data_IF_410717389865
#
_entry.id   IF_410717389865
#
_cell.length_a   1.000
_cell.length_b   1.000
_cell.length_c   1.000
_cell.angle_alpha   90.00
_cell.angle_beta   90.00
_cell.angle_gamma   90.00
#
_symmetry.space_group_name_H-M   'P 1'
#
loop_
_entity.id
_entity.type
_entity.pdbx_description
1 polymer ?
#
# COMPACT_ATOMS: atom_id res chain seq x y z
N UNK A 1 -6.84 0.39 -26.79
CA UNK A 1 -6.19 -0.25 -26.23
C UNK A 1 -7.39 -1.13 -25.38
N UNK A 2 -7.44 -0.24 -24.09
CA UNK A 2 -7.99 -1.12 -22.71
C UNK A 2 -9.41 -1.81 -23.52
N UNK A 3 -10.27 -1.40 -23.97
CA UNK A 3 -11.62 -1.32 -24.56
C UNK A 3 -11.52 -2.73 -25.22
N UNK A 4 -10.53 -3.44 -26.15
CA UNK A 4 -10.21 -4.62 -26.63
C UNK A 4 -10.48 -5.44 -25.22
N UNK A 5 -8.86 -5.14 -24.89
CA UNK A 5 -8.31 -5.99 -23.78
C UNK A 5 -9.63 -6.23 -22.44
N UNK A 6 -10.07 -5.27 -22.17
CA UNK A 6 -11.05 -5.42 -21.14
C UNK A 6 -12.27 -6.64 -21.34
N UNK A 7 -12.87 -6.40 -23.34
CA UNK A 7 -13.76 -7.40 -23.86
C UNK A 7 -13.20 -8.63 -23.95
N UNK A 8 -11.82 -8.79 -24.12
CA UNK A 8 -11.26 -10.06 -24.54
C UNK A 8 -11.50 -10.85 -23.55
N UNK A 9 -10.70 -10.18 -22.29
CA UNK A 9 -10.69 -10.86 -21.07
C UNK A 9 -12.64 -11.49 -20.26
N UNK A 10 -13.13 -10.09 -20.50
CA UNK A 10 -14.55 -10.88 -19.99
C UNK A 10 -15.36 -11.59 -20.82
N UNK A 11 -14.82 -11.76 -22.23
CA UNK A 11 -15.47 -12.34 -23.29
C UNK A 11 -14.78 -14.25 -22.79
N UNK A 12 -13.70 -13.90 -22.43
CA UNK A 12 -12.91 -15.89 -22.46
C UNK A 12 -13.63 -16.39 -20.88
N UNK A 13 -14.49 -16.02 -20.01
CA UNK A 13 -15.08 -16.68 -19.40
C UNK A 13 -16.43 -16.69 -19.51
N UNK A 14 -17.35 -18.02 -19.25
CA UNK A 14 -18.42 -18.35 -19.67
C UNK A 14 -18.87 -17.72 -18.45
N UNK A 15 -20.79 -17.44 -18.43
CA UNK A 15 -21.56 -16.93 -17.73
C UNK A 15 -21.69 -17.87 -16.58
N UNK A 16 -21.70 -18.82 -16.69
CA UNK A 16 -22.04 -20.35 -15.91
C UNK A 16 -20.21 -20.05 -15.36
N UNK A 17 -19.25 -19.93 -15.42
CA UNK A 17 -17.69 -19.60 -14.21
C UNK A 17 -17.65 -18.55 -13.77
N UNK A 18 -17.95 -17.25 -14.59
CA UNK A 18 -18.39 -15.99 -13.49
C UNK A 18 -18.99 -16.23 -12.16
N UNK A 19 -19.81 -17.30 -12.45
CA UNK A 19 -21.36 -16.93 -11.10
C UNK A 19 -20.71 -18.29 -10.46
N UNK A 20 -20.20 -19.23 -10.37
CA UNK A 20 -19.57 -20.64 -9.82
C UNK A 20 -18.25 -19.99 -9.26
N UNK A 21 -17.45 -18.93 -10.01
CA UNK A 21 -16.37 -18.18 -9.12
C UNK A 21 -16.95 -17.29 -7.96
N UNK A 22 -17.68 -16.31 -8.38
CA UNK A 22 -18.54 -15.33 -7.28
C UNK A 22 -18.86 -15.54 -6.36
N UNK A 23 -19.81 -17.02 -6.46
CA UNK A 23 -20.54 -17.84 -5.37
C UNK A 23 -19.15 -18.50 -4.07
N UNK A 24 -18.39 -18.84 -4.92
CA UNK A 24 -17.12 -19.60 -4.26
C UNK A 24 -16.62 -18.68 -3.29
N UNK A 25 -16.48 -17.43 -4.03
CA UNK A 25 -15.28 -16.02 -3.43
C UNK A 25 -16.09 -15.60 -2.12
N UNK A 26 -17.57 -15.75 -1.81
CA UNK A 26 -18.59 -15.52 -0.78
C UNK A 26 -18.85 -16.37 0.11
N UNK A 27 -18.82 -17.33 -0.39
CA UNK A 27 -19.06 -18.28 0.66
C UNK A 27 -17.49 -18.78 1.27
N UNK A 28 -15.92 -18.53 0.44
CA UNK A 28 -14.69 -18.27 1.23
C UNK A 28 -14.29 -17.61 2.11
N UNK A 29 -15.41 -16.57 1.95
CA UNK A 29 -14.75 -14.94 2.73
C UNK A 29 -15.71 -15.28 4.37
N UNK A 30 -16.94 -16.16 3.97
CA UNK A 30 -17.79 -16.08 4.51
C UNK A 30 -16.39 -17.20 6.33
N UNK A 31 -16.25 -18.46 5.42
CA UNK A 31 -15.41 -19.31 5.70
C UNK A 31 -14.09 -19.17 6.68
N UNK A 32 -13.54 -18.03 6.19
CA UNK A 32 -12.20 -17.56 6.47
C UNK A 32 -12.07 -16.28 7.70
N UNK A 33 -13.73 -15.45 7.75
CA UNK A 33 -13.65 -14.60 8.97
C UNK A 33 -14.01 -15.64 10.20
N UNK A 34 -14.41 -16.69 9.90
CA UNK A 34 -15.01 -17.56 11.18
C UNK A 34 -13.52 -18.83 11.48
N UNK A 35 -12.78 -19.10 10.50
CA UNK A 35 -11.41 -19.73 10.58
C UNK A 35 -10.21 -19.00 11.28
N UNK A 36 -10.47 -17.80 11.00
CA UNK A 36 -9.73 -15.96 11.18
C UNK A 36 -9.44 -16.32 12.72
N UNK A 37 -10.81 -15.89 12.86
CA UNK A 37 -11.79 -15.73 14.20
C UNK A 37 -11.02 -16.96 15.21
N UNK A 38 -11.21 -18.35 14.65
CA UNK A 38 -11.01 -19.75 15.54
C UNK A 38 -9.14 -20.15 15.03
N UNK A 39 -8.49 -19.34 14.66
CA UNK A 39 -7.04 -19.59 13.87
C UNK A 39 -7.09 -21.40 13.97
N UNK A 40 -8.07 -21.33 12.81
CA UNK A 40 -7.97 -22.72 11.99
C UNK A 40 -8.31 -22.56 10.62
N UNK A 41 -7.08 -22.72 10.37
CA UNK A 41 -6.74 -23.10 8.39
C UNK A 41 -7.34 -24.07 8.21
N UNK A 42 -7.24 -25.47 8.67
CA UNK A 42 -7.43 -26.57 8.57
C UNK A 42 -9.39 -26.66 7.83
N UNK A 43 -10.18 -25.89 8.63
CA UNK A 43 -11.45 -24.98 8.41
C UNK A 43 -11.48 -24.49 7.15
N UNK A 44 -10.47 -23.53 6.89
CA UNK A 44 -10.42 -22.51 5.41
C UNK A 44 -9.99 -23.44 4.40
N UNK A 45 -9.03 -24.70 4.51
CA UNK A 45 -8.50 -25.00 3.17
C UNK A 45 -9.16 -25.63 2.44
N UNK A 46 -10.65 -26.31 2.45
CA UNK A 46 -11.69 -26.72 1.19
C UNK A 46 -11.94 -25.91 0.32
N UNK A 47 -12.18 -24.21 1.35
CA UNK A 47 -12.42 -23.19 0.42
C UNK A 47 -11.68 -22.62 0.16
N UNK A 48 -10.25 -22.28 0.27
CA UNK A 48 -9.06 -22.14 -0.58
C UNK A 48 -8.69 -23.10 -1.60
N UNK A 49 -8.90 -24.07 -1.76
CA UNK A 49 -8.46 -24.93 -2.60
C UNK A 49 -9.74 -25.08 -3.63
N UNK A 50 -11.11 -24.67 -3.26
CA UNK A 50 -12.09 -24.67 -4.63
C UNK A 50 -11.49 -23.23 -5.04
N UNK A 51 -10.91 -22.22 -4.91
CA UNK A 51 -10.91 -20.79 -5.18
C UNK A 51 -9.16 -20.77 -6.32
N UNK A 52 -8.53 -21.79 -5.51
CA UNK A 52 -7.26 -21.80 -6.75
C UNK A 52 -7.75 -22.66 -7.62
N UNK A 53 -8.59 -23.54 -7.76
CA UNK A 53 -8.63 -24.38 -8.71
C UNK A 53 -9.57 -23.88 -9.65
N UNK A 54 -10.60 -22.70 -9.34
CA UNK A 54 -11.41 -21.70 -10.40
C UNK A 54 -9.93 -20.94 -10.67
N UNK A 55 -8.99 -20.03 -10.04
CA UNK A 55 -8.62 -19.54 -10.59
C UNK A 55 -7.56 -20.38 -11.44
N UNK A 56 -6.60 -21.29 -11.25
CA UNK A 56 -6.23 -22.28 -12.43
C UNK A 56 -6.76 -22.29 -13.58
N UNK A 57 -8.56 -22.57 -13.70
CA UNK A 57 -9.52 -22.39 -15.08
C UNK A 57 -9.13 -20.66 -15.73
N UNK A 58 -9.39 -19.91 -14.58
CA UNK A 58 -9.30 -18.67 -14.90
C UNK A 58 -7.89 -18.07 -15.70
N UNK A 59 -7.11 -18.89 -15.28
CA UNK A 59 -6.01 -18.65 -15.88
C UNK A 59 -5.57 -18.92 -17.41
N UNK A 60 -6.08 -20.40 -17.00
CA UNK A 60 -5.99 -21.42 -18.75
C UNK A 60 -6.70 -20.49 -19.93
N UNK A 61 -8.19 -19.94 -19.25
CA UNK A 61 -8.99 -19.01 -20.05
C UNK A 61 -8.19 -18.01 -20.66
N UNK A 62 -7.65 -17.61 -19.90
CA UNK A 62 -6.98 -15.93 -20.18
C UNK A 62 -5.29 -16.13 -21.01
N UNK A 63 -4.92 -17.21 -20.58
CA UNK A 63 -3.34 -17.51 -21.04
C UNK A 63 -2.34 -17.03 -20.39
N UNK A 64 -1.40 -17.06 -20.65
CA UNK A 64 0.05 -16.69 -20.58
C UNK A 64 0.52 -16.96 -21.23
N UNK A 65 2.27 -16.43 -20.95
CA UNK A 65 3.33 -16.68 -22.33
C UNK A 65 4.33 -17.54 -21.39
N UNK A 66 4.50 -16.83 -20.25
CA UNK A 66 5.62 -17.32 -19.83
C UNK A 66 5.47 -18.44 -18.43
N UNK A 67 4.93 -17.82 -17.57
CA UNK A 67 4.27 -18.59 -16.50
C UNK A 67 3.02 -18.40 -15.69
N UNK A 68 2.27 -18.98 -15.67
CA UNK A 68 0.61 -18.99 -14.95
C UNK A 68 0.61 -17.84 -14.14
N UNK A 69 1.30 -17.67 -13.42
CA UNK A 69 1.36 -16.49 -12.24
C UNK A 69 1.82 -15.19 -13.28
N UNK A 70 1.39 -14.82 -14.16
CA UNK A 70 1.85 -13.60 -15.17
C UNK A 70 0.30 -13.10 -15.24
N UNK A 71 -0.26 -14.10 -15.90
CA UNK A 71 -2.00 -14.02 -15.60
C UNK A 71 -2.85 -13.22 -14.61
N UNK A 72 -2.44 -13.36 -13.63
CA UNK A 72 -3.02 -12.91 -12.02
C UNK A 72 -2.23 -11.43 -12.35
N UNK A 73 -0.88 -11.36 -12.51
CA UNK A 73 -0.56 -10.00 -11.96
C UNK A 73 -0.69 -9.24 -12.87
N UNK A 74 -0.69 -9.21 -14.36
CA UNK A 74 -1.60 -8.52 -15.51
C UNK A 74 -3.12 -8.36 -15.18
N UNK A 75 -3.73 -8.39 -13.96
CA UNK A 75 -5.17 -8.44 -13.96
C UNK A 75 -4.80 -6.92 -12.91
N UNK A 76 -3.63 -6.86 -11.95
CA UNK A 76 -3.97 -5.70 -11.17
C UNK A 76 -2.47 -4.61 -11.81
N UNK A 77 -1.66 -4.84 -11.89
CA UNK A 77 -0.59 -4.71 -12.83
C UNK A 77 -0.12 -5.14 -14.43
N UNK A 78 -0.89 -3.94 -15.15
CA UNK A 78 -1.29 -4.43 -16.67
C UNK A 78 0.45 -4.34 -17.14
N UNK A 79 0.72 -5.59 -18.15
CA UNK A 79 1.95 -5.62 -18.43
C UNK A 79 3.33 -5.83 -17.69
N UNK A 80 3.13 -6.40 -16.45
CA UNK A 80 4.15 -6.72 -15.73
C UNK A 80 4.04 -8.00 -15.45
N UNK A 81 5.58 -8.69 -16.08
CA UNK A 81 5.37 -10.22 -15.26
C UNK A 81 6.85 -10.45 -14.08
N UNK A 82 6.65 -12.27 -13.57
CA UNK A 82 7.41 -12.48 -12.68
C UNK A 82 9.24 -12.03 -13.38
N UNK A 83 8.94 -11.80 -14.49
CA UNK A 83 10.56 -11.34 -14.36
C UNK A 83 10.88 -10.16 -14.62
N UNK A 84 9.57 -9.13 -14.08
CA UNK A 84 10.11 -7.22 -14.80
C UNK A 84 9.96 -7.56 -12.62
N UNK A 85 9.20 -8.29 -11.69
CA UNK A 85 9.12 -8.27 -10.45
C UNK A 85 10.27 -8.47 -9.50
N UNK A 86 10.92 -9.89 -10.02
CA UNK A 86 11.49 -10.53 -8.99
C UNK A 86 12.86 -10.19 -8.96
N UNK A 87 13.67 -9.02 -10.50
CA UNK A 87 14.44 -8.14 -10.10
C UNK A 87 14.58 -7.01 -9.18
N UNK A 88 13.16 -6.31 -8.80
CA UNK A 88 13.05 -5.56 -8.06
C UNK A 88 12.63 -5.82 -6.82
N UNK A 89 12.02 -7.12 -6.69
CA UNK A 89 12.47 -7.57 -5.14
C UNK A 89 13.23 -8.15 -4.35
N UNK A 90 14.22 -9.04 -5.67
CA UNK A 90 15.29 -9.37 -5.13
C UNK A 90 16.33 -8.22 -4.46
N UNK A 91 16.04 -6.94 -4.93
CA UNK A 91 16.83 -6.14 -4.59
C UNK A 91 16.41 -5.76 -3.20
N UNK A 92 15.29 -5.72 -2.83
CA UNK A 92 14.66 -5.29 -1.50
C UNK A 92 15.11 -6.16 -0.55
N UNK A 93 15.04 -7.21 -0.87
CA UNK A 93 15.05 -8.32 0.81
C UNK A 93 16.84 -8.26 1.13
N UNK A 94 17.64 -8.27 0.28
CA UNK A 94 19.31 -8.23 0.19
C UNK A 94 19.42 -6.95 0.97
N UNK A 95 18.63 -5.50 0.93
CA UNK A 95 19.10 -4.14 1.56
C UNK A 95 18.40 -4.10 3.02
N UNK A 96 16.72 -4.64 2.87
CA UNK A 96 16.16 -3.98 4.14
C UNK A 96 15.77 -5.13 5.05
N UNK A 97 16.87 -6.51 4.92
CA UNK A 97 17.23 -7.48 5.79
C UNK A 97 17.78 -7.32 6.59
N UNK A 98 18.68 -7.01 6.08
CA UNK A 98 20.20 -6.14 6.84
C UNK A 98 19.79 -4.48 7.58
N UNK A 99 19.11 -4.02 7.15
CA UNK A 99 18.90 -2.11 7.45
C UNK A 99 18.04 -2.84 8.81
N UNK A 100 17.36 -3.79 8.72
CA UNK A 100 16.17 -4.05 9.77
C UNK A 100 17.46 -4.72 11.33
N UNK A 101 17.86 -4.72 10.63
CA UNK A 101 18.96 -5.91 11.75
C UNK A 101 19.96 -4.77 12.77
N UNK A 102 20.64 -4.03 11.59
CA UNK A 102 21.10 -2.73 12.45
C UNK A 102 20.32 -1.88 12.97
N UNK A 103 18.85 -1.59 12.65
CA UNK A 103 17.76 -0.65 13.33
C UNK A 103 17.40 -1.40 14.67
N UNK A 104 17.32 -2.52 14.35
CA UNK A 104 17.10 -3.25 16.15
C UNK A 104 18.14 -3.08 16.94
N UNK A 105 19.48 -3.21 16.19
CA UNK A 105 20.86 -3.54 17.27
C UNK A 105 20.80 -2.09 17.80
N UNK A 106 21.05 -1.07 17.24
CA UNK A 106 20.57 0.78 17.62
C UNK A 106 19.79 0.88 18.72
N UNK A 107 18.35 0.27 18.73
CA UNK A 107 16.85 0.62 19.45
C UNK A 107 17.59 0.08 20.60
N UNK A 108 18.55 -0.95 20.81
CA UNK A 108 18.87 -1.52 22.09
C UNK A 108 19.69 -0.65 22.98
N UNK A 109 20.49 0.15 22.36
CA UNK A 109 20.96 1.74 23.29
C UNK A 109 20.26 2.79 22.77
N UNK A 110 18.97 2.84 22.33
CA UNK A 110 18.39 4.45 22.21
C UNK A 110 16.98 3.82 21.54
N UNK A 111 16.06 3.31 22.22
CA UNK A 111 14.85 2.81 22.48
C UNK A 111 13.89 4.02 21.44
N UNK A 112 12.64 3.36 20.63
CA UNK A 112 12.09 4.41 20.48
C UNK A 112 11.05 5.45 21.24
N UNK A 113 10.48 6.16 21.08
CA UNK A 113 9.56 7.19 22.18
C UNK A 113 8.52 6.64 22.14
N UNK A 114 7.51 6.35 22.98
CA UNK A 114 6.72 5.76 23.34
C UNK A 114 5.46 7.21 23.53
N UNK A 115 4.46 6.63 22.90
CA UNK A 115 2.64 8.05 23.96
C UNK A 115 2.99 7.40 25.24
N UNK A 116 2.79 8.55 25.91
CA UNK A 116 2.71 8.26 27.09
C UNK A 116 1.00 7.83 27.60
N UNK A 117 1.08 6.58 29.08
CA UNK A 117 0.02 6.18 29.20
C UNK A 117 -1.25 7.58 29.45
N UNK A 118 -2.30 7.05 29.31
CA UNK A 118 -3.74 8.05 29.77
C UNK A 118 -3.93 9.05 28.51
N UNK A 119 -3.43 9.41 27.63
CA UNK A 119 -3.30 10.05 27.16
C UNK A 119 -4.69 9.82 25.78
N UNK A 120 -5.70 11.26 25.74
CA UNK A 120 -6.65 10.69 24.86
C UNK A 120 -6.57 11.86 23.76
N UNK A 121 -7.16 11.03 23.11
CA UNK A 121 -7.20 11.95 21.36
C UNK A 121 -8.79 12.17 20.86
N UNK A 122 -9.73 12.96 21.45
CA UNK A 122 -11.10 12.62 21.14
C UNK A 122 -10.98 12.70 19.58
N UNK A 123 -12.06 11.86 18.99
CA UNK A 123 -12.37 11.77 18.24
C UNK A 123 -12.71 12.60 17.05
N UNK A 124 -13.43 13.98 17.71
CA UNK A 124 -13.90 15.15 17.01
C UNK A 124 -12.55 16.45 16.57
N UNK A 125 -11.46 15.95 17.72
CA UNK A 125 -10.21 16.44 17.39
C UNK A 125 -9.40 16.36 16.11
N UNK A 126 -9.47 14.49 16.61
CA UNK A 126 -8.58 14.07 15.27
C UNK A 126 -9.51 14.01 13.77
N UNK A 127 -10.83 14.72 13.51
CA UNK A 127 -11.27 14.33 12.85
C UNK A 127 -11.16 16.07 12.00
N UNK A 128 -11.37 16.80 12.87
CA UNK A 128 -10.81 18.58 12.28
C UNK A 128 -9.38 18.89 11.52
N UNK A 129 -8.49 18.28 12.69
CA UNK A 129 -6.82 17.81 12.78
C UNK A 129 -7.38 17.63 10.79
N UNK A 130 -7.37 16.50 10.99
CA UNK A 130 -6.72 15.72 9.70
C UNK A 130 -7.71 16.24 8.53
N UNK A 131 -8.93 16.94 8.68
CA UNK A 131 -9.31 17.46 7.83
C UNK A 131 -8.55 19.12 7.15
N UNK A 132 -7.79 19.35 8.16
CA UNK A 132 -7.23 20.48 7.78
C UNK A 132 -6.05 19.92 6.82
N UNK A 133 -5.43 18.79 7.28
CA UNK A 133 -4.32 18.29 6.45
C UNK A 133 -4.48 17.92 4.95
N UNK A 134 -5.90 17.29 4.98
CA UNK A 134 -5.98 17.11 3.49
C UNK A 134 -6.78 18.24 2.76
N UNK A 135 -6.84 19.32 3.39
CA UNK A 135 -7.29 20.23 2.46
C UNK A 135 -5.96 20.53 2.11
N UNK A 136 -4.97 20.90 2.98
CA UNK A 136 -3.28 21.21 3.14
C UNK A 136 -2.56 20.90 1.69
N UNK A 137 -3.08 19.44 1.67
CA UNK A 137 -2.83 18.35 0.46
C UNK A 137 -3.54 18.90 -0.81
N UNK A 138 -4.43 19.45 -1.08
CA UNK A 138 -5.23 20.11 -1.82
C UNK A 138 -6.51 19.32 -1.91
N UNK A 139 -7.34 18.19 -1.14
CA UNK A 139 -8.18 17.63 -1.11
C UNK A 139 -9.39 18.55 -1.71
N UNK A 140 -9.91 18.49 -2.97
CA UNK A 140 -11.00 19.59 -2.67
C UNK A 140 -13.00 18.73 -2.11
N UNK A 141 -13.03 19.51 -1.00
CA UNK A 141 -14.16 18.98 -0.46
C UNK A 141 -15.48 19.54 -0.91
N UNK A 142 -15.51 19.75 -1.82
CA UNK A 142 -16.63 20.30 -2.55
C UNK A 142 -17.00 18.89 -3.82
N UNK A 143 -16.23 18.20 -4.21
CA UNK A 143 -15.89 17.58 -5.06
C UNK A 143 -15.68 15.73 -3.95
N UNK A 144 -15.61 16.07 -2.93
CA UNK A 144 -15.59 14.98 -1.96
C UNK A 144 -16.04 14.83 -0.49
N UNK A 145 -15.65 13.66 0.41
CA UNK A 145 -15.79 13.97 1.72
C UNK A 145 -15.22 12.80 2.47
N UNK A 146 -15.01 13.42 3.81
CA UNK A 146 -14.18 12.25 4.43
C UNK A 146 -15.29 11.41 5.46
N UNK A 147 -14.93 10.53 5.82
CA UNK A 147 -16.05 9.40 6.85
C UNK A 147 -15.21 8.33 7.80
N UNK A 148 -16.06 8.35 8.54
CA UNK A 148 -15.49 6.56 9.47
C UNK A 148 -15.82 5.57 9.11
N UNK A 149 -15.23 4.49 8.78
CA UNK A 149 -15.27 3.32 8.78
C UNK A 149 -14.15 2.38 9.93
N UNK A 150 -14.91 0.95 9.49
CA UNK A 150 -13.67 -0.19 9.97
C UNK A 150 -12.16 -0.21 9.58
N UNK A 151 -11.98 -0.40 7.95
CA UNK A 151 -10.70 -0.10 7.52
C UNK A 151 -11.12 0.99 6.34
N UNK A 152 -10.00 1.94 6.32
CA UNK A 152 -9.75 3.17 5.58
C UNK A 152 -9.98 2.18 4.05
N UNK A 153 -10.33 3.21 3.38
CA UNK A 153 -10.58 3.19 2.02
C UNK A 153 -10.90 4.53 1.20
N UNK A 154 -10.30 5.09 -0.19
CA UNK A 154 -10.69 5.74 -0.65
C UNK A 154 -11.80 5.18 -2.22
N UNK A 155 -12.38 5.64 -2.53
CA UNK A 155 -14.07 5.22 -3.40
C UNK A 155 -14.06 6.24 -3.96
N UNK A 156 -15.16 6.61 -4.93
CA UNK A 156 -15.77 7.64 -5.99
C UNK A 156 -16.53 6.92 -6.96
N UNK A 157 -17.23 8.11 -7.75
CA UNK A 157 -17.68 7.42 -9.03
C UNK A 157 -16.44 7.78 -10.00
N UNK A 158 -16.11 9.46 -9.87
CA UNK A 158 -15.41 10.03 -11.13
C UNK A 158 -14.85 11.33 -9.92
N UNK A 159 -14.01 12.41 -11.36
CA UNK A 159 -13.66 13.66 -11.05
C UNK A 159 -15.42 14.36 -10.43
N UNK A 160 -15.12 14.93 -9.23
CA UNK A 160 -16.63 15.31 -8.80
C UNK A 160 -17.11 15.18 -7.85
N UNK A 161 -16.65 13.36 -7.46
CA UNK A 161 -17.15 12.89 -6.30
C UNK A 161 -16.24 11.25 -5.87
N UNK A 162 -15.20 12.11 -5.18
CA UNK A 162 -13.93 11.60 -4.56
C UNK A 162 -14.43 10.97 -2.38
N UNK A 163 -14.85 9.80 -2.65
CA UNK A 163 -14.49 9.25 -1.12
C UNK A 163 -13.85 9.12 -0.38
N UNK A 164 -13.95 9.42 0.65
CA UNK A 164 -12.40 8.45 1.04
C UNK A 164 -13.05 8.07 2.94
N UNK A 165 -12.58 6.89 3.52
CA UNK A 165 -12.92 6.75 4.60
C UNK A 165 -11.44 7.00 5.70
N UNK A 166 -11.57 6.96 6.65
CA UNK A 166 -10.41 6.33 8.37
C UNK A 166 -10.93 6.09 9.49
N UNK A 167 -10.24 5.28 10.18
CA UNK A 167 -10.44 4.77 11.75
C UNK A 167 -9.78 6.13 12.32
N UNK A 168 -10.83 5.98 13.21
CA UNK A 168 -10.43 6.75 14.59
C UNK A 168 -9.80 5.62 15.69
N UNK A 169 -8.90 6.00 16.41
CA UNK A 169 -7.70 5.77 17.55
C UNK A 169 -8.12 6.82 19.28
N UNK A 170 -9.28 6.75 19.99
CA UNK A 170 -8.64 7.59 20.44
C UNK A 170 -7.21 7.89 21.73
N UNK A 171 -6.42 6.58 21.86
CA UNK A 171 -5.30 6.16 21.97
C UNK A 171 -4.14 6.52 20.72
N UNK A 172 -4.40 6.68 19.99
CA UNK A 172 -3.23 6.65 18.98
C UNK A 172 -3.23 7.53 18.04
N UNK A 173 -3.20 8.87 17.63
CA UNK A 173 -3.39 10.08 16.88
C UNK A 173 -3.19 9.79 15.88
N UNK A 174 -1.85 8.99 15.57
CA UNK A 174 -1.04 8.60 14.55
C UNK A 174 -1.50 7.66 13.47
N UNK A 175 -2.50 6.84 13.99
CA UNK A 175 -3.26 5.75 13.44
C UNK A 175 -4.11 6.44 11.90
N UNK A 176 -5.07 7.31 12.66
CA UNK A 176 -5.65 8.45 12.57
C UNK A 176 -5.21 8.98 10.87
N UNK A 177 -4.66 9.84 11.81
CA UNK A 177 -3.36 11.03 10.68
C UNK A 177 -2.80 10.09 9.46
N UNK A 178 -2.14 8.72 9.51
CA UNK A 178 -1.39 8.66 8.48
C UNK A 178 -2.38 7.36 7.45
N UNK A 179 -3.66 7.13 8.34
CA UNK A 179 -4.94 6.60 7.46
C UNK A 179 -5.41 7.67 6.51
N UNK A 180 -5.84 9.07 6.87
CA UNK A 180 -6.18 9.93 6.07
C UNK A 180 -5.23 10.36 5.05
N UNK A 181 -3.91 10.76 5.52
CA UNK A 181 -2.92 11.51 4.54
C UNK A 181 -3.15 10.25 3.24
N UNK A 182 -2.57 8.79 4.29
CA UNK A 182 -2.95 7.61 2.85
C UNK A 182 -3.99 7.96 2.09
N UNK A 183 -4.91 7.93 2.39
CA UNK A 183 -6.43 7.54 1.64
C UNK A 183 -6.65 9.05 0.56
N UNK A 184 -6.79 10.26 1.19
CA UNK A 184 -5.81 11.69 0.92
C UNK A 184 -5.22 11.33 -0.32
N UNK A 185 -3.85 10.73 -0.34
CA UNK A 185 -3.25 10.29 -1.50
C UNK A 185 -4.02 9.71 -2.86
N UNK A 186 -4.47 8.70 -2.21
CA UNK A 186 -5.55 7.89 -3.53
C UNK A 186 -6.33 8.63 -3.97
N UNK A 187 -7.37 9.80 -3.02
CA UNK A 187 -8.59 10.19 -3.27
C UNK A 187 -8.00 11.77 -4.34
N UNK A 188 -6.85 11.83 -4.30
CA UNK A 188 -5.84 13.03 -4.90
C UNK A 188 -5.66 12.78 -6.30
N UNK A 189 -5.11 11.45 -6.37
CA UNK A 189 -5.00 11.15 -8.28
C UNK A 189 -6.25 10.95 -8.64
N UNK A 190 -7.56 10.23 -7.89
CA UNK A 190 -8.57 9.89 -8.43
C UNK A 190 -9.33 11.61 -9.07
N UNK A 191 -9.49 12.55 -7.97
CA UNK A 191 -9.59 14.08 -8.19
C UNK A 191 -8.78 14.80 -9.79
N UNK A 192 -7.43 14.30 -9.59
CA UNK A 192 -6.33 14.96 -10.64
C UNK A 192 -6.41 13.90 -12.28
N UNK A 193 -7.77 12.92 -12.47
CA UNK A 193 -8.07 12.34 -13.38
C UNK A 193 -8.37 13.38 -14.49
N UNK A 194 -8.08 13.06 -15.33
CA UNK A 194 -8.84 14.04 -17.24
C UNK A 194 -10.54 13.37 -17.30
N UNK A 195 -10.99 15.13 -16.70
CA UNK A 195 -12.73 14.79 -16.87
C UNK A 195 -13.50 14.70 -18.26
N UNK A 196 -11.85 14.95 -18.85
CA UNK A 196 -12.35 15.20 -20.65
C UNK A 196 -12.70 13.41 -20.88
N UNK A 197 -12.31 13.09 -20.12
CA UNK A 197 -12.28 11.53 -21.03
C UNK A 197 -12.85 10.59 -19.53
N UNK A 198 -13.70 10.94 -18.76
CA UNK A 198 -14.91 10.43 -18.00
C UNK A 198 -15.71 9.10 -18.74
N UNK A 199 -15.71 8.56 -18.10
CA UNK A 199 -16.71 7.41 -18.69
C UNK A 199 -15.43 6.33 -19.65
N UNK A 200 -14.52 6.33 -20.11
CA UNK A 200 -13.71 5.65 -20.51
C UNK A 200 -12.52 5.46 -19.87
N UNK A 201 -12.02 4.19 -20.11
CA UNK A 201 -11.12 3.49 -20.14
C UNK A 201 -9.63 4.16 -19.61
N UNK A 202 -9.35 5.27 -21.02
CA UNK A 202 -8.55 6.46 -20.68
C UNK A 202 -8.57 7.62 -19.69
N UNK A 203 -9.79 7.36 -19.19
CA UNK A 203 -9.54 8.69 -18.30
C UNK A 203 -9.55 7.68 -16.45
N UNK A 204 -10.11 6.56 -16.48
CA UNK A 204 -9.39 5.51 -15.41
C UNK A 204 -7.97 5.53 -14.69
N UNK A 205 -7.61 5.36 -13.14
CA UNK A 205 -6.60 4.84 -12.85
C UNK A 205 -5.90 3.66 -13.47
N UNK A 206 -4.58 3.84 -14.24
CA UNK A 206 -3.71 2.88 -14.61
C UNK A 206 -3.67 1.39 -13.83
N UNK A 207 -3.38 1.56 -12.75
CA UNK A 207 -2.90 0.24 -11.90
C UNK A 207 -3.17 0.62 -10.41
N UNK A 208 -3.60 -0.85 -9.69
CA UNK A 208 -3.01 -0.44 -8.12
C UNK A 208 -1.60 0.11 -8.12
N UNK A 209 -1.11 -0.37 -8.69
CA UNK A 209 0.53 -0.28 -8.30
C UNK A 209 0.85 1.50 -8.26
N UNK A 210 0.77 2.05 -8.69
CA UNK A 210 0.59 3.69 -9.58
C UNK A 210 -0.36 4.25 -8.59
N UNK A 211 -1.80 3.89 -8.15
CA UNK A 211 -2.63 4.01 -7.43
C UNK A 211 -2.10 4.21 -5.92
N UNK A 212 -1.58 3.08 -5.83
CA UNK A 212 -0.57 2.87 -4.17
C UNK A 212 0.74 4.09 -4.28
N UNK A 213 1.37 3.91 -5.29
CA UNK A 213 2.00 5.26 -5.69
C UNK A 213 1.91 6.58 -4.60
N UNK A 214 0.57 7.04 -5.60
CA UNK A 214 0.16 8.29 -4.73
C UNK A 214 -0.31 8.18 -3.35
N UNK A 215 -1.02 7.32 -2.97
CA UNK A 215 -1.05 7.50 -1.12
C UNK A 215 0.19 7.27 -0.30
N UNK A 216 1.00 6.68 -0.68
CA UNK A 216 2.37 6.14 0.29
C UNK A 216 3.35 7.23 -0.21
N UNK A 217 3.32 8.42 -1.16
CA UNK A 217 3.44 9.94 -1.31
C UNK A 217 3.58 10.49 -0.35
N UNK A 218 2.76 10.76 -0.51
CA UNK A 218 1.51 11.68 0.76
C UNK A 218 1.76 11.64 1.52
N UNK A 219 1.39 9.97 2.33
CA UNK A 219 1.60 8.84 3.37
C UNK A 219 3.08 8.98 4.17
N UNK A 220 4.34 9.07 3.65
CA UNK A 220 5.45 8.63 4.25
C UNK A 220 6.49 9.88 3.72
N UNK A 221 6.69 9.73 2.08
CA UNK A 221 7.65 11.19 1.57
C UNK A 221 6.86 12.36 2.39
N UNK A 222 6.05 12.40 2.61
CA UNK A 222 5.46 13.69 3.05
C UNK A 222 5.12 13.81 4.42
N UNK A 223 4.30 12.95 5.01
CA UNK A 223 3.64 12.77 6.13
C UNK A 223 4.59 12.74 7.05
N UNK A 224 5.35 11.56 7.17
CA UNK A 224 6.61 11.06 8.01
C UNK A 224 7.64 11.67 7.94
N UNK A 225 7.91 13.11 8.01
CA UNK A 225 9.07 14.08 8.04
C UNK A 225 8.80 14.61 8.73
N UNK A 226 10.13 15.26 9.56
CA UNK A 226 10.57 16.44 10.38
C UNK A 226 9.57 18.35 9.94
N UNK A 227 9.82 18.45 8.40
CA UNK A 227 9.21 19.26 7.59
C UNK A 227 7.85 19.23 7.60
N UNK A 228 7.44 18.19 7.45
CA UNK A 228 5.63 17.98 7.99
C UNK A 228 5.22 18.57 9.14
N UNK A 229 5.82 18.00 10.08
CA UNK A 229 5.70 18.17 11.57
C UNK A 229 5.73 19.71 12.28
N UNK A 230 6.61 20.08 10.87
CA UNK A 230 7.30 21.97 11.60
C UNK A 230 6.01 22.23 11.06
N UNK A 231 5.28 22.13 10.18
CA UNK A 231 4.33 22.83 9.44
C UNK A 231 2.90 22.76 9.94
N UNK A 232 2.72 22.11 10.62
CA UNK A 232 1.50 20.98 11.08
C UNK A 232 1.39 21.27 12.75
N UNK A 233 2.80 21.23 13.27
CA UNK A 233 2.95 21.79 15.10
C UNK A 233 1.97 22.07 15.22
N UNK A 234 1.29 23.36 15.12
CA UNK A 234 0.83 24.67 15.99
C UNK A 234 -0.57 23.97 16.06
N UNK A 235 -1.27 23.62 14.92
CA UNK A 235 -2.33 23.04 14.79
C UNK A 235 -1.99 21.40 15.41
N UNK A 236 -1.66 21.24 15.48
CA UNK A 236 -1.47 19.38 16.10
C UNK A 236 -1.82 20.10 17.88
N UNK A 237 -0.93 21.08 18.33
CA UNK A 237 -0.81 21.53 19.46
C UNK A 237 -1.77 22.05 19.97
N UNK A 238 -2.95 22.72 19.29
CA UNK A 238 -3.73 23.61 19.70
C UNK A 238 -4.62 22.47 19.55
N UNK A 239 -5.25 21.44 19.21
CA UNK A 239 -6.07 20.28 18.94
C UNK A 239 -5.63 19.31 19.65
N UNK A 240 -4.50 19.13 20.63
CA UNK A 240 -4.42 18.47 21.61
C UNK A 240 -3.34 19.04 22.38
N UNK A 241 -4.03 20.07 24.03
CA UNK A 241 -3.40 20.71 24.54
C UNK A 241 -2.27 20.16 25.40
N UNK A 242 -3.12 18.52 25.49
CA UNK A 242 -2.70 17.79 26.91
C UNK A 242 -1.67 16.62 26.21
N UNK A 243 -1.04 17.21 25.01
CA UNK A 243 -0.10 15.84 24.23
C UNK A 243 1.32 16.71 25.20
N UNK A 244 2.66 15.70 25.06
CA UNK A 244 3.77 16.50 25.43
C UNK A 244 4.43 17.57 24.52
N UNK A 245 5.42 18.23 24.91
CA UNK A 245 5.62 19.30 24.46
C UNK A 245 7.35 18.24 23.25
N UNK A 246 6.25 17.54 22.48
CA UNK A 246 7.67 17.26 21.06
C UNK A 246 7.96 17.83 20.65
N UNK A 247 9.16 18.21 19.66
CA UNK A 247 9.39 18.62 19.02
C UNK A 247 9.43 18.07 17.58
N UNK A 248 9.56 18.26 16.27
CA UNK A 248 9.02 17.76 15.21
C UNK A 248 10.11 16.32 15.05
N UNK A 249 11.35 16.06 15.44
CA UNK A 249 12.14 15.16 15.65
C UNK A 249 11.79 14.35 16.71
N UNK A 250 11.20 14.04 17.49
CA UNK A 250 10.30 13.38 18.68
C UNK A 250 9.25 12.80 17.78
N UNK A 251 8.02 13.88 17.01
CA UNK A 251 6.98 13.13 16.33
C UNK A 251 7.46 12.56 15.02
N UNK A 252 8.83 12.78 14.65
CA UNK A 252 9.72 11.93 13.30
C UNK A 252 9.89 10.98 13.89
N UNK A 253 10.02 10.39 15.06
CA UNK A 253 10.79 9.32 15.21
C UNK A 253 9.50 8.32 15.75
N UNK A 254 8.71 8.89 16.53
CA UNK A 254 7.49 8.13 16.74
C UNK A 254 6.70 7.94 15.61
N UNK A 255 6.91 8.39 14.55
CA UNK A 255 5.74 8.24 13.26
C UNK A 255 6.88 7.27 12.27
N UNK A 256 7.76 7.07 12.61
CA UNK A 256 8.99 6.29 11.61
C UNK A 256 9.35 5.12 12.70
N UNK A 257 8.86 4.47 13.74
CA UNK A 257 9.46 3.92 14.84
C UNK A 257 8.98 2.32 13.51
N UNK A 258 10.04 1.59 13.58
CA UNK A 258 10.49 0.24 13.38
C UNK A 258 10.08 -0.87 14.00
N UNK A 259 9.02 -1.82 13.69
CA UNK A 259 9.14 -3.24 14.77
C UNK A 259 8.89 -3.96 13.78
N UNK A 260 9.13 -5.30 13.98
CA UNK A 260 9.12 -6.59 13.16
C UNK A 260 8.06 -7.06 13.70
N UNK A 261 7.06 -7.11 13.31
CA UNK A 261 5.44 -7.38 13.49
C UNK A 261 4.80 -8.89 12.33
N UNK A 262 4.21 -9.14 12.77
CA UNK A 262 2.92 -10.29 12.48
C UNK A 262 2.06 -9.31 11.07
N UNK A 263 1.71 -8.43 11.53
CA UNK A 263 0.10 -7.58 10.65
C UNK A 263 1.03 -6.45 9.72
N UNK A 264 0.88 -7.05 8.36
CA UNK A 264 0.92 -6.40 7.42
C UNK A 264 0.55 -5.08 7.12
N UNK A 265 -0.85 -4.63 7.41
CA UNK A 265 -1.04 -3.39 7.62
C UNK A 265 -1.18 -2.09 8.56
N UNK A 266 0.05 -3.07 9.17
CA UNK A 266 0.33 -2.22 10.60
C UNK A 266 1.81 -1.95 10.51
N UNK A 267 2.76 -2.71 9.67
CA UNK A 267 3.87 -2.63 9.41
C UNK A 267 4.72 -1.35 8.76
N UNK A 268 5.64 -1.11 9.27
CA UNK A 268 6.53 0.02 9.29
C UNK A 268 7.04 0.02 7.53
N UNK A 269 7.44 1.27 6.79
CA UNK A 269 8.19 1.15 5.68
C UNK A 269 9.67 0.48 5.49
N UNK A 270 10.18 -0.08 6.34
CA UNK A 270 11.39 -1.09 6.04
C UNK A 270 10.60 -2.15 6.50
N UNK A 271 9.58 -2.85 6.92
CA UNK A 271 9.25 -4.02 6.92
C UNK A 271 7.64 -4.73 6.39
N UNK A 272 7.58 -3.71 6.18
CA UNK A 272 5.91 -3.70 5.28
C UNK A 272 6.29 -4.55 4.05
N UNK A 273 7.23 -3.99 2.93
CA UNK A 273 7.61 -4.77 1.71
C UNK A 273 7.84 -6.19 1.99
N UNK A 274 8.33 -6.62 2.85
CA UNK A 274 8.65 -7.58 3.50
C UNK A 274 7.67 -8.91 3.43
N UNK A 275 6.67 -8.23 4.23
CA UNK A 275 5.68 -9.22 3.96
C UNK A 275 4.86 -8.98 2.55
N UNK A 276 4.56 -8.57 1.92
CA UNK A 276 3.82 -8.50 0.50
C UNK A 276 4.78 -9.73 -0.47
N UNK A 277 6.46 -9.13 -0.11
CA UNK A 277 7.16 -10.31 -0.75
C UNK A 277 6.79 -11.86 -0.29
N UNK A 278 6.74 -12.36 0.61
CA UNK A 278 6.06 -13.52 1.64
C UNK A 278 4.92 -13.98 0.59
N UNK A 279 4.16 -13.23 0.41
CA UNK A 279 2.92 -12.91 -0.28
C UNK A 279 2.88 -13.87 -1.71
N UNK A 280 3.64 -13.10 -1.98
CA UNK A 280 4.31 -12.74 -3.59
C UNK A 280 5.09 -14.31 -3.96
N UNK A 281 5.99 -14.40 -3.14
CA UNK A 281 6.65 -15.57 -3.34
C UNK A 281 5.73 -17.50 -2.91
N UNK A 282 4.69 -17.12 -2.31
CA UNK A 282 3.98 -18.03 -1.52
C UNK A 282 3.09 -18.02 -3.36
N UNK A 283 2.54 -17.13 -3.25
CA UNK A 283 0.95 -17.34 -4.53
C UNK A 283 2.12 -17.93 -5.79
N UNK A 284 3.53 -17.58 -6.47
CA UNK A 284 4.24 -18.23 -7.08
C UNK A 284 4.06 -19.57 -7.14
N UNK A 285 4.61 -19.99 -5.44
CA UNK A 285 4.45 -21.30 -5.37
C UNK A 285 3.36 -22.62 -6.11
N UNK A 286 2.23 -21.80 -5.41
CA UNK A 286 1.11 -21.86 -5.48
C UNK A 286 0.75 -22.28 -6.96
N UNK A 287 0.54 -21.25 -7.96
CA UNK A 287 0.35 -21.08 -9.32
C UNK A 287 1.46 -21.65 -10.35
N UNK A 288 2.85 -21.73 -9.90
CA UNK A 288 4.17 -21.88 -10.66
C UNK A 288 4.38 -23.00 -10.51
N UNK A 289 4.08 -23.89 -8.68
CA UNK A 289 4.92 -25.07 -8.70
C UNK A 289 3.51 -26.08 -8.52
N UNK A 290 2.43 -25.67 -8.08
CA UNK A 290 1.46 -26.76 -7.55
C UNK A 290 1.25 -26.70 -6.28
N UNK A 291 2.08 -25.92 -5.45
CA UNK A 291 2.29 -26.12 -3.73
C UNK A 291 1.31 -26.64 -3.24
N UNK A 292 1.28 -27.91 -2.41
CA UNK A 292 0.07 -28.52 -1.74
C UNK A 292 -0.56 -27.73 -0.31
N UNK A 293 -1.25 -27.04 -0.51
CA UNK A 293 -2.45 -25.81 0.28
C UNK A 293 -2.12 -26.35 1.17
N UNK A 294 -2.21 -27.77 1.97
CA UNK A 294 -2.13 -27.74 3.38
C UNK A 294 -0.93 -27.44 3.86
N UNK A 295 -0.29 -27.46 3.02
CA UNK A 295 1.71 -26.59 3.92
C UNK A 295 1.27 -25.73 3.83
N UNK A 296 0.47 -24.43 3.60
CA UNK A 296 0.85 -23.15 3.89
C UNK A 296 0.92 -22.88 4.93
N UNK A 297 0.73 -22.89 6.05
CA UNK A 297 1.14 -22.52 7.16
C UNK A 297 2.40 -22.43 7.76
N UNK A 298 2.58 -23.86 7.44
CA UNK A 298 4.02 -24.54 7.48
C UNK A 298 5.24 -23.33 6.72
N UNK A 299 4.60 -23.19 5.35
CA UNK A 299 5.71 -22.19 4.70
C UNK A 299 5.97 -20.79 5.04
N UNK A 300 4.48 -20.58 5.28
CA UNK A 300 4.52 -18.81 5.87
C UNK A 300 5.36 -19.01 7.31
N UNK A 301 5.11 -19.57 8.39
CA UNK A 301 5.86 -19.84 9.36
C UNK A 301 7.48 -19.65 9.11
N UNK A 302 7.87 -20.66 8.32
CA UNK A 302 9.14 -20.62 8.05
C UNK A 302 9.96 -19.33 7.32
N UNK A 303 9.32 -18.49 6.59
CA UNK A 303 10.17 -17.61 5.55
C UNK A 303 9.25 -16.37 7.03
N UNK A 304 8.57 -16.16 7.53
CA UNK A 304 8.41 -15.32 8.72
C UNK A 304 9.64 -15.28 10.12
N UNK A 305 9.83 -16.81 10.39
CA UNK A 305 10.97 -16.78 10.78
C UNK A 305 12.66 -16.48 10.20
N UNK A 306 12.82 -16.43 9.03
CA UNK A 306 13.98 -16.75 8.34
C UNK A 306 14.02 -14.99 7.95
N UNK A 307 13.09 -14.26 8.31
CA UNK A 307 13.10 -12.74 7.43
C UNK A 307 12.91 -11.95 8.74
N UNK A 308 12.43 -11.90 9.29
CA UNK A 308 11.42 -11.35 10.50
C UNK A 308 12.46 -11.99 12.02
N UNK A 309 12.60 -13.20 12.14
CA UNK A 309 13.24 -13.73 13.14
C UNK A 309 12.08 -13.75 14.40
N UNK A 310 10.94 -14.19 13.97
CA UNK A 310 9.84 -14.37 14.85
C UNK A 310 9.15 -15.97 14.40
N UNK A 311 8.76 -16.22 15.76
CA UNK A 311 8.02 -17.70 15.61
C UNK A 311 6.22 -17.05 15.51
N UNK A 312 5.64 -17.53 15.00
CA UNK A 312 4.06 -17.75 14.00
C UNK A 312 3.30 -18.24 15.52
N UNK A 313 2.65 -17.59 16.53
CA UNK A 313 2.00 -18.17 17.49
C UNK A 313 0.86 -19.19 17.19
N UNK A 314 0.32 -18.78 16.30
CA UNK A 314 -1.07 -19.00 15.29
C UNK A 314 -1.50 -18.37 14.03
N UNK A 315 -2.55 -19.52 13.42
CA UNK A 315 -3.16 -19.09 12.15
C UNK A 315 -3.51 -17.53 11.35
N UNK A 316 -4.18 -17.19 12.22
CA UNK A 316 -4.36 -16.00 12.95
C UNK A 316 -4.08 -14.85 12.51
N UNK A 317 -2.46 -15.09 12.80
CA UNK A 317 -1.74 -14.05 13.01
C UNK A 317 -0.42 -14.67 11.61
N UNK A 318 -0.48 -15.71 11.28
CA UNK A 318 0.18 -16.08 9.72
C UNK A 318 -0.69 -16.09 8.70
N UNK A 319 -0.72 -17.37 8.24
CA UNK A 319 -1.64 -17.22 6.77
C UNK A 319 -2.67 -17.37 6.82
N UNK A 320 -3.60 -16.63 7.62
CA UNK A 320 -4.70 -16.78 7.61
C UNK A 320 -5.21 -14.91 7.77
N UNK A 321 -3.96 -14.34 7.80
CA UNK A 321 -4.39 -12.92 8.94
C UNK A 321 -4.92 -12.05 7.63
N UNK A 322 -4.74 -11.92 6.29
CA UNK A 322 -4.63 -11.10 5.63
C UNK A 322 -6.47 -12.29 4.49
N UNK A 323 -7.48 -11.04 4.19
CA UNK A 323 -8.53 -11.26 3.52
C UNK A 323 -8.27 -11.70 2.29
N UNK A 324 -7.38 -11.34 1.57
CA UNK A 324 -6.84 -11.52 -0.27
C UNK A 324 -7.16 -12.99 -0.70
N UNK A 325 -6.77 -13.91 -0.02
CA UNK A 325 -6.81 -15.24 -1.03
C UNK A 325 -8.30 -15.50 -0.87
N UNK A 326 -9.14 -15.17 0.24
CA UNK A 326 -10.28 -15.97 0.60
C UNK A 326 -11.27 -15.13 -0.70
N UNK A 327 -10.82 -13.92 -0.85
CA UNK A 327 -11.04 -13.24 -2.20
C UNK A 327 -10.93 -13.97 -3.70
N UNK A 328 -9.67 -14.55 -3.64
CA UNK A 328 -8.93 -14.94 -5.04
C UNK A 328 -8.46 -13.62 -5.47
N UNK A 329 -8.08 -12.79 -4.50
CA UNK A 329 -7.47 -11.41 -5.37
C UNK A 329 -5.53 -12.44 -5.00
N UNK A 330 -5.30 -13.12 -6.13
CA UNK A 330 -3.99 -13.31 -5.95
C UNK A 330 -3.19 -12.74 -7.16
N UNK A 331 -2.19 -12.41 -7.55
CA UNK A 331 -1.08 -11.45 -8.01
C UNK A 331 -1.43 -9.82 -7.60
N UNK A 332 -2.40 -9.71 -6.22
CA UNK A 332 -2.60 -8.32 -6.08
C UNK A 332 -1.84 -7.84 -5.48
N UNK A 333 -1.26 -8.61 -4.19
CA UNK A 333 -0.37 -8.37 -3.03
C UNK A 333 0.64 -7.48 -3.94
N UNK A 334 1.81 -7.65 -4.92
CA UNK A 334 2.88 -6.79 -5.29
C UNK A 334 2.93 -5.68 -5.89
N UNK A 335 1.16 -5.23 -5.84
CA UNK A 335 0.83 -3.86 -6.40
C UNK A 335 1.20 -3.02 -5.24
N UNK A 336 1.97 -3.26 -3.97
CA UNK A 336 1.29 -2.62 -2.91
C UNK A 336 2.94 -2.25 -2.89
N UNK A 337 4.02 -2.76 -2.82
CA UNK A 337 5.39 -3.12 -2.98
C UNK A 337 5.47 -1.52 -4.18
N UNK A 338 5.07 -2.33 -5.19
CA UNK A 338 5.36 -1.07 -6.71
C UNK A 338 4.84 -0.03 -6.37
N UNK A 339 3.92 0.68 -5.49
CA UNK A 339 3.56 1.82 -5.21
C UNK A 339 5.02 2.50 -4.46
N UNK A 340 5.38 1.34 -3.38
CA UNK A 340 6.35 1.87 -2.81
C UNK A 340 7.61 2.73 -3.41
N UNK A 341 7.68 1.79 -3.98
CA UNK A 341 8.92 2.03 -5.41
C UNK A 341 8.26 2.90 -6.13
N UNK A 342 7.59 3.06 -7.05
CA UNK A 342 6.97 3.89 -7.66
C UNK A 342 7.19 5.45 -6.77
N UNK A 343 6.46 5.83 -5.78
CA UNK A 343 6.50 6.55 -4.78
C UNK A 343 7.45 7.26 -4.72
N UNK A 344 8.71 6.45 -4.61
CA UNK A 344 9.86 7.20 -4.36
C UNK A 344 10.96 7.62 -5.24
N UNK A 345 10.46 6.98 -6.63
CA UNK A 345 11.16 7.50 -8.31
C UNK A 345 10.42 8.51 -8.42
N UNK A 346 8.91 8.55 -8.47
CA UNK A 346 8.56 9.99 -8.83
C UNK A 346 9.43 11.13 -7.76
N UNK A 347 8.87 10.93 -6.30
CA UNK A 347 9.56 11.65 -5.58
C UNK A 347 11.22 12.27 -6.00
N UNK A 348 12.26 11.57 -6.20
CA UNK A 348 13.57 11.75 -7.17
C UNK A 348 13.02 12.54 -8.12
N UNK A 349 11.97 12.21 -9.48
CA UNK A 349 11.99 12.93 -10.53
C UNK A 349 11.28 14.24 -10.15
N UNK A 350 10.48 14.78 -9.18
CA UNK A 350 10.37 15.50 -8.87
C UNK A 350 11.05 16.48 -7.84
N UNK A 351 12.30 15.92 -7.39
CA UNK A 351 13.04 16.71 -7.15
C UNK A 351 14.25 17.60 -7.73
N UNK A 352 14.16 16.46 -9.01
CA UNK A 352 14.89 17.26 -10.25
C UNK A 352 14.65 18.25 -10.50
N UNK A 353 13.07 18.30 -10.92
CA UNK A 353 12.17 18.74 -11.80
C UNK A 353 12.18 20.43 -11.01
N UNK A 354 11.53 20.70 -9.44
CA UNK A 354 11.10 21.10 -8.99
C UNK A 354 12.42 22.16 -7.73
N UNK A 355 13.44 21.19 -7.40
CA UNK A 355 14.17 21.15 -6.58
C UNK A 355 13.77 20.83 -5.57
N UNK A 356 14.58 21.71 -4.28
CA UNK A 356 14.49 20.61 -2.62
C UNK A 356 13.05 20.10 -1.84
N UNK A 357 12.70 18.90 -2.02
CA UNK A 357 11.74 18.79 -1.56
C UNK A 357 11.22 18.95 -0.25
N UNK A 358 12.26 18.80 0.48
CA UNK A 358 11.85 19.33 2.10
C UNK A 358 11.92 20.76 2.12
N UNK A 359 12.16 21.71 1.37
CA UNK A 359 12.40 22.97 1.45
C UNK A 359 10.52 23.15 1.02
N UNK A 360 10.26 22.21 -0.25
CA UNK A 360 8.81 22.81 -0.35
C UNK A 360 7.60 22.01 0.78
N UNK A 361 8.09 21.02 1.23
CA UNK A 361 7.26 20.61 2.41
C UNK A 361 7.20 21.23 3.60
N UNK A 362 8.83 21.75 3.75
CA UNK A 362 8.67 23.00 5.00
C UNK A 362 7.87 24.53 4.53
N UNK A 363 7.57 24.55 3.68
CA UNK A 363 6.97 25.94 3.05
C UNK A 363 5.36 25.78 3.55
N UNK A 364 4.92 24.87 3.62
CA UNK A 364 3.56 24.68 3.83
C UNK A 364 2.35 24.40 2.84
N UNK A 365 2.87 25.10 1.78
CA UNK A 365 2.18 24.68 0.29
C UNK A 365 2.91 23.53 -0.50
N UNK A 366 1.92 22.69 -0.98
CA UNK A 366 1.64 21.90 -1.19
C UNK A 366 1.72 21.76 -2.65
N UNK A 367 1.22 22.90 -3.24
CA UNK A 367 0.25 23.08 -4.49
C UNK A 367 0.91 23.03 -5.86
N UNK A 368 2.36 22.90 -5.53
CA UNK A 368 3.17 22.51 -6.58
C UNK A 368 3.82 21.09 -6.54
N UNK A 369 3.92 20.28 -5.88
CA UNK A 369 3.94 19.04 -6.08
C UNK A 369 2.44 18.00 -6.11
N UNK A 370 2.00 18.82 -5.70
CA UNK A 370 0.18 18.13 -6.59
C UNK A 370 0.11 18.98 -7.93
N UNK A 371 0.40 20.06 -8.42
CA UNK A 371 0.62 20.21 -9.64
C UNK A 371 1.62 19.33 -10.76
N UNK A 372 2.48 19.18 -9.96
CA UNK A 372 3.40 18.38 -10.83
C UNK A 372 2.85 16.35 -10.97
N UNK A 373 2.18 16.48 -9.78
CA UNK A 373 2.12 14.64 -9.80
C UNK A 373 0.53 14.66 -11.25
N UNK A 374 -0.36 15.76 -10.92
CA UNK A 374 -1.45 16.18 -11.90
C UNK A 374 -1.01 16.38 -13.31
N UNK A 375 0.26 16.93 -13.44
CA UNK A 375 0.31 16.74 -14.99
C UNK A 375 1.30 15.33 -16.03
N UNK A 376 2.46 14.98 -14.88
CA UNK A 376 2.94 13.95 -15.32
C UNK A 376 2.43 12.26 -15.10
N UNK A 377 1.36 12.48 -13.93
CA UNK A 377 0.58 11.05 -13.60
C UNK A 377 -0.76 10.79 -13.75
N UNK A 378 -1.73 12.12 -13.09
CA UNK A 378 -2.97 11.96 -12.90
C UNK A 378 -3.71 11.98 -14.08
N UNK A 379 -3.37 13.08 -14.52
CA UNK A 379 -4.38 13.25 -15.85
C UNK A 379 -4.14 12.45 -17.34
N UNK A 380 -2.94 11.74 -17.09
CA UNK A 380 -2.78 10.11 -18.03
C UNK A 380 -3.70 9.72 -17.94
N UNK A 381 -4.20 8.96 -16.63
CA UNK A 381 -5.35 7.64 -16.83
C UNK A 381 -4.84 6.57 -17.05
N UNK A 382 -5.07 5.92 -17.69
CA UNK A 382 -5.29 4.88 -18.86
C UNK A 382 -4.44 4.75 -20.03
N UNK A 383 -4.05 6.03 -20.04
CA UNK A 383 -3.41 5.95 -21.81
C UNK A 383 -2.18 5.22 -21.68
N UNK A 384 -1.59 5.02 -21.12
CA UNK A 384 0.37 4.19 -21.32
C UNK A 384 -0.06 2.75 -20.33
N UNK A 385 0.48 2.26 -20.23
CA UNK A 385 0.73 1.24 -19.63
C UNK A 385 1.33 1.66 -18.10
N UNK A 386 1.27 1.05 -16.97
CA UNK A 386 2.22 1.14 -15.85
C UNK A 386 3.10 1.64 -15.83
N UNK A 387 3.88 0.72 -16.33
CA UNK A 387 5.55 1.09 -16.58
C UNK A 387 6.04 2.13 -17.28
N UNK A 388 5.22 1.85 -18.48
CA UNK A 388 5.30 3.39 -19.57
C UNK A 388 5.09 4.27 -19.05
N UNK A 389 4.06 4.59 -18.04
CA UNK A 389 3.67 5.86 -17.54
C UNK A 389 4.76 6.23 -16.53
N UNK A 390 4.88 5.24 -15.78
CA UNK A 390 6.43 5.65 -14.49
C UNK A 390 7.63 5.87 -15.30
N UNK A 391 7.95 5.75 -16.19
CA UNK A 391 9.29 5.96 -17.37
C UNK A 391 8.77 7.30 -17.68
N UNK A 392 7.68 7.50 -17.91
CA UNK A 392 7.40 8.63 -18.88
C UNK A 392 7.85 10.01 -18.19
N UNK A 393 7.28 9.35 -16.90
CA UNK A 393 7.07 10.34 -15.56
C UNK A 393 8.29 10.70 -15.05
N UNK A 394 9.29 10.08 -15.04
CA UNK A 394 10.39 9.85 -14.28
C UNK A 394 12.05 9.91 -15.29
N UNK A 395 11.68 9.11 -16.08
CA UNK A 395 12.83 9.27 -17.37
C UNK A 395 13.33 8.04 -17.37
N UNK A 396 12.92 7.11 -16.48
CA UNK A 396 13.47 5.48 -16.11
C UNK A 396 12.63 4.62 -16.03
N UNK A 397 12.54 3.82 -16.63
CA UNK A 397 11.43 1.97 -16.04
C UNK A 397 11.78 2.22 -14.43
N UNK A 398 10.75 1.23 -13.82
CA UNK A 398 10.80 0.76 -12.53
C UNK A 398 11.61 0.52 -11.91
N UNK A 399 12.28 1.12 -10.86
CA UNK A 399 13.49 0.76 -10.09
C UNK A 399 13.23 0.80 -8.40
N UNK A 400 14.02 -0.40 -7.90
CA UNK A 400 14.12 -0.52 -6.69
C UNK A 400 14.61 0.88 -5.67
N UNK A 401 15.77 1.38 -6.95
CA UNK A 401 16.80 2.22 -6.44
C UNK A 401 16.58 3.59 -5.23
N UNK A 402 15.46 3.94 -6.01
CA UNK A 402 14.53 5.39 -5.07
C UNK A 402 14.66 5.01 -4.08
N UNK A 403 13.60 4.09 -3.84
CA UNK A 403 13.21 3.75 -2.09
C UNK A 403 14.43 3.24 -1.72
N UNK A 404 15.10 2.83 -1.86
CA UNK A 404 16.54 1.90 -0.98
C UNK A 404 17.20 2.97 -0.73
N UNK A 405 17.68 4.13 -1.89
CA UNK A 405 18.24 5.19 -1.36
C UNK A 405 17.59 6.12 -0.51
N UNK A 406 16.24 6.47 -0.45
CA UNK A 406 15.40 7.13 0.50
C UNK A 406 15.24 6.47 1.85
N UNK A 407 14.92 5.48 2.10
CA UNK A 407 14.47 4.59 3.07
C UNK A 407 15.85 4.68 4.03
N UNK A 408 16.96 4.23 3.45
CA UNK A 408 18.77 4.00 3.63
C UNK A 408 18.80 5.31 4.36
N UNK A 409 18.92 6.19 3.58
CA UNK A 409 19.18 8.08 4.28
C UNK A 409 18.18 8.38 5.52
N UNK A 410 17.25 7.92 5.11
CA UNK A 410 16.06 8.39 5.95
C UNK A 410 16.04 7.17 7.24
N UNK A 411 16.18 6.22 7.38
CA UNK A 411 16.43 5.73 9.02
C UNK A 411 18.18 5.26 9.30
N UNK A 412 18.99 5.50 8.41
CA UNK A 412 20.60 5.53 8.63
C UNK A 412 20.33 6.99 9.52
N UNK A 413 19.77 7.92 9.24
CA UNK A 413 19.33 9.27 10.00
C UNK A 413 19.25 9.14 11.13
N UNK A 414 17.62 8.80 11.03
CA UNK A 414 16.37 8.43 12.52
C UNK A 414 17.44 7.32 13.79
N UNK A 415 18.04 6.47 13.30
CA UNK A 415 18.87 5.47 14.18
C UNK A 415 20.22 5.73 14.09
N UNK A 416 21.10 6.42 13.29
CA UNK A 416 22.52 7.30 13.75
C UNK A 416 23.33 5.86 13.04
N UNK A 417 22.70 4.98 11.98
CA UNK A 417 23.59 4.07 11.42
C UNK A 417 25.08 3.64 10.37
#
# INVERSE_FOLDING_TARGET
REFRKRYDKATKLSAEFVSEFAQARSEALVAWQKARKDADFAAFLPHLQNLVDLTRKKIDAYGYEKTPYDALLDEYESGMTVEDYDPLFEGLRDRLVPLLKRILEAKKSNPDPTLPEGLTFSVEKQEAFCTKVSERMGFDFAAGRMDASTHPFSAGIWPGDTRFTTRYDELDPFSCLYAVMHETGHALYEQGLDENHRFTPRGDAVSLGVHESQSRLWENQIGRTPEFWNVVMDEFQESFPDAPSWDSSTLNRIANAVEPGFIRVEADEVTYNLHVMLRYEIEKKIFNENYPLEQLPNLWNSMISDWFGLTVPSDDLGCLQDIHWSMAAFGYFPTYTLGNLYAAQLLEAMSDDLGSIQDSIASGDWSSMLAWLRERVHKRGSALLPADLIEEATGSPPSSEPFLRYVEEKYGAIYSL
#
